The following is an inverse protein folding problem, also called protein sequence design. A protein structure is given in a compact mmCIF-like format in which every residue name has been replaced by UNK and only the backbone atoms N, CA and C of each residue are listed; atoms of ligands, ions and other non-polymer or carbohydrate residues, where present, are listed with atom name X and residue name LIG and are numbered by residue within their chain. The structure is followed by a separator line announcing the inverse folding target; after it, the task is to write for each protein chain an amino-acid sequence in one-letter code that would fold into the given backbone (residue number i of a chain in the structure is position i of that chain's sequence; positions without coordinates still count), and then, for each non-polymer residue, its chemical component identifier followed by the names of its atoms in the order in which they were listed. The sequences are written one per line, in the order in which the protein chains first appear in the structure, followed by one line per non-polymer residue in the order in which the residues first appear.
data_IF_080788563822
#
_entry.id   IF_080788563822
#
_cell.length_a   1.000
_cell.length_b   1.000
_cell.length_c   1.000
_cell.angle_alpha   90.00
_cell.angle_beta   90.00
_cell.angle_gamma   90.00
#
_symmetry.space_group_name_H-M   'P 1'
#
loop_
_entity.id
_entity.type
_entity.pdbx_description
1 polymer ?
#
# COMPACT_ATOMS: atom_id res chain seq x y z
N UNK A 1 -45.43 51.34 -85.55
CA UNK A 1 -44.91 49.80 -85.41
C UNK A 1 -44.58 48.98 -84.62
N UNK A 2 -45.49 48.16 -83.92
CA UNK A 2 -45.40 47.12 -83.05
C UNK A 2 -43.79 46.58 -82.98
N UNK A 3 -43.59 45.60 -82.40
CA UNK A 3 -43.72 43.82 -82.08
C UNK A 3 -43.17 44.05 -80.24
N UNK A 4 -43.46 43.40 -80.02
CA UNK A 4 -43.29 42.74 -78.34
C UNK A 4 -42.15 41.89 -78.26
N UNK A 5 -41.54 41.84 -77.35
CA UNK A 5 -40.69 40.46 -76.77
C UNK A 5 -41.04 40.18 -75.49
N UNK A 6 -41.71 39.37 -74.91
CA UNK A 6 -42.21 38.71 -73.33
C UNK A 6 -40.90 37.19 -73.15
N UNK A 7 -40.43 37.36 -72.35
CA UNK A 7 -39.84 35.87 -71.62
C UNK A 7 -38.94 35.74 -71.21
N UNK A 8 -39.00 35.74 -69.53
CA UNK A 8 -39.09 35.51 -68.46
C UNK A 8 -38.05 34.02 -68.45
N UNK A 9 -36.88 33.89 -67.64
CA UNK A 9 -36.52 33.37 -66.61
C UNK A 9 -35.27 33.52 -65.37
N UNK A 10 -35.21 33.91 -64.21
CA UNK A 10 -34.23 33.83 -63.11
C UNK A 10 -33.03 33.26 -63.50
N UNK A 11 -32.07 33.36 -63.69
CA UNK A 11 -30.70 32.34 -63.90
C UNK A 11 -29.49 32.82 -63.14
N UNK A 12 -29.23 32.92 -61.39
CA UNK A 12 -28.09 31.96 -61.58
C UNK A 12 -27.29 32.56 -60.04
N UNK A 13 -27.35 32.57 -59.29
CA UNK A 13 -26.06 32.92 -58.44
C UNK A 13 -24.82 32.09 -58.59
N UNK A 14 -23.72 32.26 -58.34
CA UNK A 14 -22.28 31.73 -58.65
C UNK A 14 -22.25 30.54 -57.59
N UNK A 15 -22.79 29.58 -57.89
CA UNK A 15 -22.49 28.17 -57.09
C UNK A 15 -20.73 28.02 -57.00
N UNK A 16 -19.75 28.63 -56.10
CA UNK A 16 -18.39 28.70 -56.12
C UNK A 16 -18.03 26.88 -55.39
N UNK A 17 -17.39 26.21 -56.47
CA UNK A 17 -16.89 24.45 -56.37
C UNK A 17 -16.40 24.57 -55.45
N UNK A 18 -16.74 23.88 -54.60
CA UNK A 18 -15.92 23.24 -53.36
C UNK A 18 -14.77 22.49 -54.34
N UNK A 19 -13.59 22.73 -54.16
CA UNK A 19 -12.48 22.15 -54.64
C UNK A 19 -12.09 21.14 -53.42
N UNK A 20 -12.87 19.98 -53.96
CA UNK A 20 -11.77 18.71 -53.41
C UNK A 20 -10.50 18.40 -53.52
N UNK A 21 -10.18 18.86 -52.42
CA UNK A 21 -8.24 18.82 -52.21
C UNK A 21 -8.18 16.84 -52.75
N UNK A 22 -7.50 16.99 -54.25
CA UNK A 22 -7.09 15.30 -54.28
C UNK A 22 -5.84 15.55 -53.42
N UNK A 23 -5.74 15.22 -52.05
CA UNK A 23 -5.13 14.44 -51.86
C UNK A 23 -3.61 13.66 -52.50
N UNK A 24 -2.46 14.23 -52.38
CA UNK A 24 -2.26 13.63 -53.13
C UNK A 24 -1.30 12.58 -52.70
N UNK A 25 -1.13 11.47 -53.36
CA UNK A 25 -0.74 9.77 -53.52
C UNK A 25 0.36 9.96 -52.22
N UNK A 26 1.10 11.02 -52.44
CA UNK A 26 2.37 11.28 -51.54
C UNK A 26 2.10 11.52 -49.82
N UNK A 27 0.97 12.70 -49.99
CA UNK A 27 0.69 13.15 -48.22
C UNK A 27 0.11 11.77 -47.90
N UNK A 28 -0.70 10.70 -48.38
CA UNK A 28 -1.39 9.83 -47.62
C UNK A 28 -0.53 9.23 -47.11
N UNK A 29 0.94 8.45 -48.35
CA UNK A 29 1.80 7.53 -47.33
C UNK A 29 2.52 8.19 -46.52
N UNK A 30 2.75 9.93 -46.40
CA UNK A 30 4.01 10.64 -45.01
C UNK A 30 2.64 9.96 -43.85
N UNK A 31 1.34 10.59 -44.08
CA UNK A 31 0.85 10.79 -43.10
C UNK A 31 0.67 9.50 -42.54
N UNK A 32 0.48 8.26 -43.55
CA UNK A 32 0.71 6.27 -42.63
C UNK A 32 1.93 6.50 -42.10
N UNK A 33 3.07 6.93 -42.72
CA UNK A 33 4.32 6.65 -42.06
C UNK A 33 4.35 7.43 -40.68
N UNK A 34 3.85 8.35 -40.74
CA UNK A 34 4.20 9.26 -39.53
C UNK A 34 3.31 8.45 -38.16
N UNK A 35 1.85 8.69 -38.34
CA UNK A 35 1.08 7.66 -37.86
C UNK A 35 1.09 6.17 -36.91
N UNK A 36 2.05 5.37 -38.27
CA UNK A 36 2.91 4.48 -37.57
C UNK A 36 3.74 4.67 -36.83
N UNK A 37 4.74 5.36 -37.16
CA UNK A 37 5.94 5.89 -36.16
C UNK A 37 5.53 6.31 -35.08
N UNK A 38 4.33 7.37 -35.04
CA UNK A 38 4.07 7.97 -33.33
C UNK A 38 3.21 6.53 -32.85
N UNK A 39 2.51 5.36 -33.10
CA UNK A 39 2.06 4.98 -32.80
C UNK A 39 2.96 4.41 -32.17
N UNK A 40 4.01 3.65 -33.01
CA UNK A 40 5.33 2.90 -32.41
C UNK A 40 5.92 3.71 -31.27
N UNK A 41 6.57 5.24 -31.08
CA UNK A 41 6.42 5.57 -30.46
C UNK A 41 6.08 5.81 -28.89
N UNK A 42 4.60 5.44 -28.64
CA UNK A 42 3.84 5.40 -27.86
C UNK A 42 4.18 3.88 -27.50
N UNK A 43 4.21 3.09 -28.18
CA UNK A 43 4.16 1.44 -27.62
C UNK A 43 5.86 1.17 -27.39
N UNK A 44 6.60 1.70 -27.83
CA UNK A 44 7.89 1.48 -26.92
C UNK A 44 8.08 2.50 -25.92
N UNK A 45 7.36 3.55 -25.29
CA UNK A 45 7.95 4.07 -24.48
C UNK A 45 7.17 3.45 -23.27
N UNK A 46 5.95 2.23 -23.44
CA UNK A 46 5.36 1.43 -22.35
C UNK A 46 6.28 0.11 -22.03
N UNK A 47 6.67 -0.38 -22.90
CA UNK A 47 7.82 -1.59 -22.86
C UNK A 47 8.53 -1.02 -21.49
N UNK A 48 9.46 0.34 -21.63
CA UNK A 48 10.51 -0.03 -20.50
C UNK A 48 9.63 0.43 -19.15
N UNK A 49 8.58 0.02 -18.55
CA UNK A 49 7.96 0.03 -17.44
C UNK A 49 7.75 -0.96 -16.58
N UNK A 50 7.93 -2.34 -17.47
CA UNK A 50 7.11 -3.66 -17.15
C UNK A 50 8.47 -4.15 -16.18
N UNK A 51 9.88 -3.82 -16.35
CA UNK A 51 10.88 -4.08 -16.00
C UNK A 51 11.20 -4.00 -14.39
N UNK A 52 10.53 -2.26 -14.31
CA UNK A 52 10.56 -1.81 -12.48
C UNK A 52 9.95 -2.07 -11.73
N UNK A 53 8.76 -2.98 -12.35
CA UNK A 53 7.21 -3.75 -11.18
C UNK A 53 8.01 -4.99 -11.06
N UNK A 54 8.71 -5.83 -11.85
CA UNK A 54 9.06 -7.27 -11.51
C UNK A 54 9.65 -6.89 -9.96
N UNK A 55 10.91 -6.06 -10.62
CA UNK A 55 12.04 -5.89 -9.25
C UNK A 55 11.34 -5.33 -8.07
N UNK A 56 10.40 -4.61 -8.27
CA UNK A 56 9.76 -4.05 -7.12
C UNK A 56 8.96 -4.91 -6.27
N UNK A 57 8.01 -5.40 -7.02
CA UNK A 57 7.86 -6.92 -6.49
C UNK A 57 8.43 -7.70 -5.66
N UNK A 58 9.47 -8.17 -6.34
CA UNK A 58 10.48 -9.39 -6.14
C UNK A 58 11.10 -8.67 -4.56
N UNK A 59 11.35 -7.32 -4.73
CA UNK A 59 12.51 -6.59 -3.45
C UNK A 59 11.29 -6.68 -1.97
N UNK A 60 10.10 -6.42 -2.82
CA UNK A 60 9.08 -6.40 -1.47
C UNK A 60 8.76 -7.69 -0.86
N UNK A 61 8.63 -8.56 -1.50
CA UNK A 61 8.38 -10.08 -1.44
C UNK A 61 10.01 -10.43 -0.71
N UNK A 62 10.69 -10.07 -1.13
CA UNK A 62 12.18 -10.92 -0.25
C UNK A 62 12.42 -9.74 0.78
N UNK A 63 12.32 -8.61 1.42
CA UNK A 63 11.85 -7.87 2.65
C UNK A 63 10.54 -8.57 3.76
N UNK A 64 9.54 -8.92 2.92
CA UNK A 64 8.84 -9.27 3.96
C UNK A 64 9.07 -10.47 4.63
N UNK A 65 10.13 -11.77 3.57
CA UNK A 65 10.63 -13.06 3.81
C UNK A 65 11.23 -12.50 5.11
N UNK A 66 12.21 -11.68 4.83
CA UNK A 66 13.24 -11.29 5.91
C UNK A 66 12.70 -10.73 7.37
N UNK A 67 11.89 -10.45 7.16
CA UNK A 67 11.25 -9.77 8.20
C UNK A 67 10.72 -10.56 9.10
N UNK A 68 9.60 -12.00 8.20
CA UNK A 68 9.27 -12.50 8.90
C UNK A 68 10.24 -13.98 9.55
N UNK A 69 11.16 -13.92 9.34
CA UNK A 69 12.08 -15.09 9.63
C UNK A 69 12.71 -14.55 10.50
N UNK A 70 12.89 -12.76 10.93
CA UNK A 70 13.60 -12.41 11.95
C UNK A 70 12.56 -12.17 12.84
N UNK A 71 11.07 -12.01 12.72
CA UNK A 71 10.19 -12.34 14.01
C UNK A 71 10.15 -13.54 14.34
N UNK A 72 10.10 -14.79 13.36
CA UNK A 72 10.27 -16.30 13.79
C UNK A 72 11.12 -16.85 14.67
N UNK A 73 12.41 -16.28 14.40
CA UNK A 73 14.00 -16.36 15.06
C UNK A 73 13.46 -16.01 16.73
N UNK A 74 13.17 -15.02 17.15
CA UNK A 74 12.81 -13.80 18.00
C UNK A 74 11.40 -14.76 19.09
N UNK A 75 10.31 -15.32 17.85
CA UNK A 75 9.36 -16.09 18.84
C UNK A 75 9.79 -17.43 19.36
N UNK A 76 11.02 -17.82 18.29
CA UNK A 76 11.53 -19.37 18.85
C UNK A 76 12.38 -19.21 20.09
N UNK A 77 13.54 -18.10 19.98
CA UNK A 77 13.96 -17.56 21.32
C UNK A 77 13.34 -17.61 22.68
N UNK A 78 12.48 -17.08 22.61
CA UNK A 78 11.26 -16.48 23.74
C UNK A 78 10.95 -17.94 23.85
N UNK A 79 10.31 -18.74 23.08
CA UNK A 79 9.59 -20.23 23.65
C UNK A 79 10.62 -21.23 24.26
N UNK A 80 12.35 -21.09 23.34
CA UNK A 80 13.02 -21.67 24.29
C UNK A 80 13.45 -21.08 25.87
N UNK A 81 13.15 -19.71 25.97
CA UNK A 81 13.81 -19.24 27.17
C UNK A 81 12.17 -20.14 28.37
N UNK A 82 11.05 -19.85 27.98
CA UNK A 82 9.98 -19.91 28.40
C UNK A 82 9.73 -21.19 28.68
N UNK A 83 10.40 -22.32 27.88
CA UNK A 83 10.42 -23.97 28.36
C UNK A 83 11.50 -24.08 29.05
N UNK A 84 12.83 -23.34 29.52
CA UNK A 84 13.87 -23.53 30.19
C UNK A 84 13.42 -23.56 32.07
N UNK A 85 14.65 -24.43 31.96
CA UNK A 85 14.62 -24.03 33.97
C UNK A 85 14.58 -22.55 34.86
N UNK A 86 15.30 -22.05 33.49
CA UNK A 86 15.75 -20.64 33.90
C UNK A 86 14.46 -19.84 34.56
N UNK A 87 13.28 -20.10 33.29
CA UNK A 87 12.27 -19.40 33.68
C UNK A 87 10.84 -19.91 34.50
N UNK A 88 11.57 -21.38 34.92
CA UNK A 88 10.70 -21.96 36.22
C UNK A 88 11.14 -21.26 37.41
N UNK A 89 12.74 -21.13 37.72
CA UNK A 89 12.80 -20.81 38.24
C UNK A 89 12.44 -19.24 38.98
N UNK A 90 12.85 -18.03 38.09
CA UNK A 90 11.96 -16.54 38.28
C UNK A 90 10.99 -16.45 38.37
N UNK A 91 10.28 -17.57 37.57
CA UNK A 91 8.68 -17.53 38.53
C UNK A 91 8.30 -17.99 39.52
N UNK A 92 9.09 -18.91 40.04
CA UNK A 92 8.95 -19.70 41.20
C UNK A 92 9.33 -18.62 42.39
N UNK A 93 10.52 -17.83 42.14
CA UNK A 93 10.50 -16.67 42.89
C UNK A 93 9.43 -15.05 42.88
N UNK A 94 9.24 -15.01 42.00
CA UNK A 94 8.30 -13.62 41.60
C UNK A 94 7.54 -13.99 41.88
N UNK A 95 6.62 -15.06 41.09
CA UNK A 95 5.51 -15.33 41.29
C UNK A 95 4.37 -16.12 41.96
N UNK A 96 5.66 -17.32 41.88
CA UNK A 96 5.49 -18.79 43.28
C UNK A 96 5.58 -18.42 44.31
N UNK A 97 6.14 -17.57 44.49
CA UNK A 97 6.87 -17.08 46.47
C UNK A 97 7.49 -18.02 46.79
N UNK A 98 8.02 -19.42 46.15
CA UNK A 98 8.61 -20.42 46.02
C UNK A 98 10.29 -19.91 46.69
N UNK A 99 10.69 -20.89 47.59
CA UNK A 99 12.21 -20.11 48.00
C UNK A 99 13.06 -21.90 48.15
N UNK A 100 14.46 -21.87 47.57
CA UNK A 100 15.09 -23.20 47.87
C UNK A 100 15.20 -23.23 49.35
N UNK A 101 15.68 -25.00 49.36
CA UNK A 101 16.12 -25.18 50.80
C UNK A 101 17.74 -24.54 51.23
N UNK A 102 16.66 -24.04 52.34
CA UNK A 102 17.94 -23.15 53.16
C UNK A 102 17.65 -21.38 52.62
N UNK A 103 16.61 -20.90 51.84
CA UNK A 103 16.51 -19.65 51.82
C UNK A 103 15.65 -19.15 52.48
N UNK A 104 15.75 -17.62 53.02
CA UNK A 104 14.45 -17.01 53.66
C UNK A 104 13.43 -16.18 52.89
N UNK A 105 12.49 -16.48 52.86
CA UNK A 105 11.93 -15.45 52.10
C UNK A 105 11.18 -13.75 52.84
N UNK A 106 11.35 -13.04 52.55
CA UNK A 106 11.96 -11.82 52.97
C UNK A 106 10.79 -10.62 52.64
N UNK A 107 9.46 -10.63 53.17
CA UNK A 107 8.44 -9.64 52.76
C UNK A 107 8.28 -7.87 53.60
N UNK A 108 9.02 -7.23 52.62
CA UNK A 108 9.01 -6.06 53.26
C UNK A 108 7.33 -5.62 53.56
N UNK A 109 7.27 -5.24 54.91
CA UNK A 109 6.17 -4.56 54.95
C UNK A 109 6.60 -3.49 55.43
N UNK A 110 6.13 -2.36 54.71
CA UNK A 110 5.98 -0.89 54.62
C UNK A 110 5.29 -0.56 56.50
N UNK A 111 6.23 0.29 56.88
CA UNK A 111 5.93 0.72 57.65
C UNK A 111 5.31 2.26 57.10
N UNK A 112 4.11 2.21 58.12
CA UNK A 112 3.90 3.08 58.32
C UNK A 112 3.71 4.27 59.15
N UNK A 113 4.93 5.15 58.45
CA UNK A 113 5.50 6.37 58.69
C UNK A 113 5.71 7.14 57.64
N UNK A 114 4.67 8.03 57.90
CA UNK A 114 4.56 9.36 56.92
C UNK A 114 5.34 9.89 56.03
N UNK A 115 5.07 9.89 55.04
CA UNK A 115 5.87 10.66 53.99
C UNK A 115 7.05 10.35 53.37
N UNK A 116 6.90 9.36 51.90
CA UNK A 116 7.49 9.08 50.61
C UNK A 116 6.51 9.36 49.06
N UNK A 117 6.85 10.54 49.18
CA UNK A 117 6.92 10.53 47.59
C UNK A 117 8.48 10.73 46.69
N UNK A 118 8.44 9.45 46.74
CA UNK A 118 9.57 9.38 45.58
C UNK A 118 8.67 9.23 43.96
N UNK A 119 8.54 9.86 43.49
CA UNK A 119 7.12 9.86 41.97
C UNK A 119 7.60 9.30 40.81
N UNK A 120 7.77 7.78 41.00
CA UNK A 120 8.56 7.59 39.93
C UNK A 120 7.73 7.37 38.86
N UNK A 121 7.76 8.50 37.59
CA UNK A 121 6.96 8.81 36.36
C UNK A 121 6.47 7.35 35.70
N UNK A 122 6.12 6.17 36.02
CA UNK A 122 5.75 5.63 35.21
C UNK A 122 4.38 5.58 33.94
N UNK A 123 4.48 6.24 32.67
CA UNK A 123 3.56 6.39 32.16
C UNK A 123 2.10 5.42 32.58
N UNK A 124 0.72 5.51 33.02
CA UNK A 124 -0.28 5.34 33.27
C UNK A 124 -0.48 4.91 31.60
N UNK A 125 -0.24 3.60 31.39
CA UNK A 125 -1.08 2.94 30.31
C UNK A 125 -2.52 2.80 30.90
N UNK A 126 -3.93 2.95 29.89
CA UNK A 126 -5.08 2.60 30.83
C UNK A 126 -5.42 1.71 30.44
N UNK A 127 -5.88 1.13 31.82
CA UNK A 127 -6.57 -0.70 31.28
C UNK A 127 -7.56 -0.06 29.95
N UNK A 128 -7.18 -0.58 28.68
CA UNK A 128 -8.08 -0.68 27.76
C UNK A 128 -8.66 -2.06 27.90
N UNK A 129 -9.74 -2.08 28.86
CA UNK A 129 -10.23 -3.42 28.82
C UNK A 129 -10.58 -4.15 27.46
N UNK A 130 -9.26 -5.74 27.80
CA UNK A 130 -9.80 -6.45 26.64
C UNK A 130 -11.05 -7.19 26.70
N UNK A 131 -12.04 -6.27 25.77
CA UNK A 131 -13.18 -6.40 25.18
C UNK A 131 -12.62 -7.72 24.28
N UNK A 132 -13.10 -9.18 25.04
CA UNK A 132 -13.22 -10.31 24.34
C UNK A 132 -14.33 -10.53 24.09
N UNK A 133 -14.78 -9.86 23.03
CA UNK A 133 -16.29 -10.06 22.48
C UNK A 133 -15.71 -11.60 21.43
N UNK A 134 -16.01 -12.62 22.12
CA UNK A 134 -16.10 -13.76 20.96
C UNK A 134 -17.02 -13.43 19.65
N UNK A 135 -16.83 -13.54 18.28
CA UNK A 135 -17.37 -12.77 17.47
C UNK A 135 -18.67 -14.27 17.10
N UNK A 136 -19.89 -13.94 17.31
CA UNK A 136 -20.72 -14.59 17.23
C UNK A 136 -20.85 -15.07 16.21
N UNK A 137 -20.93 -16.21 15.63
CA UNK A 137 -21.11 -16.35 14.04
C UNK A 137 -22.83 -16.04 13.50
N UNK A 138 -22.36 -15.26 12.34
CA UNK A 138 -23.56 -14.80 11.64
C UNK A 138 -24.30 -15.68 11.37
N UNK A 139 -25.94 -15.70 11.52
CA UNK A 139 -27.06 -16.47 11.15
C UNK A 139 -27.49 -15.81 9.90
#
# INVERSE_FOLDING_TARGET
MSQNNAGQPPSQAPHRPRSSRRLSSSQVTFAVILTVGLMLAIQFSSQISGERDLNRIRNTIEDEIALLRQEQTQLIDQLAYVESDAYVEDWARSEGRMVREGEVLVVAVAAENSANTVQSSQPVIPPEELQTTLPEPDS
#
